data_IF_580608317350
#
_entry.id   IF_580608317350
#
_cell.length_a   1.000
_cell.length_b   1.000
_cell.length_c   1.000
_cell.angle_alpha   90.00
_cell.angle_beta   90.00
_cell.angle_gamma   90.00
#
_symmetry.space_group_name_H-M   'P 1'
#
loop_
_entity.id
_entity.type
_entity.pdbx_description
1 polymer ?
#
# COMPACT_ATOMS: atom_id res chain seq x y z
N UNK A 1 49.63 -22.30 6.81
CA UNK A 1 48.92 -21.54 7.94
C UNK A 1 48.00 -20.47 6.78
N UNK A 2 47.02 -21.05 6.53
CA UNK A 2 46.08 -20.06 5.92
C UNK A 2 45.17 -19.18 6.94
N UNK A 3 45.23 -18.01 7.00
CA UNK A 3 44.32 -17.15 7.67
C UNK A 3 43.27 -16.98 7.06
N UNK A 4 42.04 -17.81 7.43
CA UNK A 4 40.66 -17.31 6.83
C UNK A 4 40.61 -15.76 7.25
N UNK A 5 40.49 -14.73 6.46
CA UNK A 5 39.58 -13.81 6.49
C UNK A 5 38.19 -13.78 6.46
N UNK A 6 37.33 -14.06 7.78
CA UNK A 6 36.46 -13.74 8.44
C UNK A 6 35.33 -12.72 7.37
N UNK A 7 34.79 -12.91 6.60
CA UNK A 7 34.17 -11.61 6.17
C UNK A 7 33.56 -11.50 7.43
N UNK A 8 33.32 -10.00 7.96
CA UNK A 8 32.19 -9.42 8.21
C UNK A 8 31.26 -9.10 7.45
N UNK A 9 30.31 -9.77 6.87
CA UNK A 9 28.74 -9.73 6.78
C UNK A 9 27.99 -9.07 7.48
N UNK A 10 28.02 -7.52 8.15
CA UNK A 10 27.16 -6.79 8.57
C UNK A 10 26.66 -5.55 7.55
N UNK A 11 25.90 -6.12 6.89
CA UNK A 11 25.67 -4.31 5.80
C UNK A 11 25.04 -3.44 6.76
N UNK A 12 25.48 -2.46 6.64
CA UNK A 12 24.81 -1.27 7.73
C UNK A 12 23.38 -1.46 7.45
N UNK A 13 22.54 -0.93 8.39
CA UNK A 13 21.32 -1.24 8.78
C UNK A 13 20.77 0.00 8.17
N UNK A 14 21.36 0.92 7.72
CA UNK A 14 21.05 2.44 7.31
C UNK A 14 19.95 1.86 5.70
N UNK A 15 18.94 3.19 6.32
CA UNK A 15 18.32 2.93 4.86
C UNK A 15 17.29 1.79 4.58
N UNK A 16 17.13 1.31 5.26
CA UNK A 16 16.08 -0.16 5.54
C UNK A 16 14.88 0.19 5.81
N UNK A 17 13.68 0.21 5.23
CA UNK A 17 12.29 0.45 5.36
C UNK A 17 11.61 -0.77 5.47
N UNK A 18 10.45 -0.59 6.41
CA UNK A 18 9.61 -1.99 6.67
C UNK A 18 8.34 -1.62 5.51
N UNK A 19 7.89 -3.07 5.49
CA UNK A 19 6.53 -3.41 4.72
C UNK A 19 5.56 -4.54 5.94
N UNK A 20 4.20 -4.27 5.38
CA UNK A 20 3.75 -5.30 5.87
C UNK A 20 2.40 -5.85 5.05
N UNK A 21 2.53 -7.65 4.49
CA UNK A 21 1.89 -7.91 3.74
C UNK A 21 0.39 -8.73 4.34
N UNK A 22 -0.39 -8.97 4.22
CA UNK A 22 -1.85 -9.26 4.64
C UNK A 22 -2.11 -10.25 3.94
N UNK A 23 -2.15 -11.47 4.87
CA UNK A 23 -2.73 -12.80 3.86
C UNK A 23 -3.66 -13.53 4.66
N UNK A 24 -4.68 -14.66 4.36
CA UNK A 24 -5.11 -15.15 4.94
C UNK A 24 -4.70 -16.35 6.40
N UNK A 25 -3.39 -16.08 6.24
CA UNK A 25 -2.95 -17.07 7.56
C UNK A 25 -1.73 -15.94 8.60
N UNK A 26 -1.93 -14.33 8.01
CA UNK A 26 -1.91 -13.73 8.87
C UNK A 26 -1.28 -12.79 8.25
N UNK A 27 0.13 -11.73 8.78
CA UNK A 27 0.51 -10.78 8.68
C UNK A 27 2.16 -10.99 8.55
N UNK A 28 2.67 -10.49 7.45
CA UNK A 28 3.87 -11.21 7.45
C UNK A 28 4.88 -9.42 7.54
N UNK A 29 5.61 -9.22 8.26
CA UNK A 29 6.38 -8.14 8.29
C UNK A 29 8.23 -8.34 7.37
N UNK A 30 8.21 -6.89 6.55
CA UNK A 30 9.01 -7.28 5.67
C UNK A 30 10.22 -6.74 5.50
N UNK A 31 11.30 -6.43 5.94
CA UNK A 31 12.57 -5.21 5.69
C UNK A 31 12.88 -5.27 4.49
N UNK A 32 12.95 -4.25 3.83
CA UNK A 32 13.76 -4.05 2.64
C UNK A 32 14.50 -2.85 2.19
N UNK A 33 15.61 -2.83 1.76
CA UNK A 33 16.84 -1.74 1.21
C UNK A 33 16.99 -1.58 0.50
N UNK A 34 16.58 -0.22 -0.88
CA UNK A 34 16.81 -0.81 -2.34
C UNK A 34 16.02 -1.44 -3.16
N UNK A 35 16.19 -2.18 -3.68
CA UNK A 35 15.59 -3.71 -3.96
C UNK A 35 15.96 -4.53 -3.82
N UNK A 36 16.60 -5.18 -2.75
CA UNK A 36 16.95 -6.28 -1.35
C UNK A 36 16.20 -6.18 -0.46
N UNK A 37 15.66 -7.67 -0.28
CA UNK A 37 14.70 -8.23 1.14
C UNK A 37 15.82 -8.29 1.78
N UNK A 38 15.35 -8.36 2.59
CA UNK A 38 16.43 -8.74 3.97
C UNK A 38 15.70 -9.31 4.76
N UNK A 39 15.32 -9.02 5.96
CA UNK A 39 14.64 -10.31 7.38
C UNK A 39 12.90 -10.15 6.97
N UNK A 40 12.52 -11.21 6.72
CA UNK A 40 10.85 -11.29 7.08
C UNK A 40 10.12 -11.96 7.93
N UNK A 41 9.21 -12.51 8.45
CA UNK A 41 8.58 -13.04 9.66
C UNK A 41 6.98 -12.60 9.79
N UNK A 42 6.43 -13.69 10.03
CA UNK A 42 5.17 -13.62 10.84
C UNK A 42 4.92 -13.25 12.10
N UNK A 43 4.49 -11.55 11.80
CA UNK A 43 3.87 -10.95 13.04
C UNK A 43 2.48 -11.70 14.06
N UNK A 44 1.53 -11.44 13.23
CA UNK A 44 0.04 -11.90 13.73
C UNK A 44 -0.31 -13.35 12.69
N UNK A 45 -1.12 -13.78 13.68
CA UNK A 45 -1.65 -15.22 13.17
C UNK A 45 -3.82 -14.70 13.04
N UNK A 46 -4.19 -14.21 11.64
CA UNK A 46 -5.01 -13.85 11.20
C UNK A 46 -5.56 -13.92 10.02
N UNK A 47 -6.63 -13.83 9.92
CA UNK A 47 -7.20 -13.86 8.49
C UNK A 47 -7.24 -12.47 7.92
N UNK A 48 -6.12 -11.92 7.49
CA UNK A 48 -5.90 -10.85 7.30
C UNK A 48 -6.41 -10.17 5.96
N UNK A 49 -7.57 -9.50 5.57
CA UNK A 49 -8.16 -9.05 4.57
C UNK A 49 -7.43 -7.84 3.72
N UNK A 50 -7.22 -6.90 4.76
CA UNK A 50 -6.65 -5.86 4.22
C UNK A 50 -5.08 -5.05 4.91
N UNK A 51 -4.74 -4.39 4.73
CA UNK A 51 -3.81 -3.45 5.78
C UNK A 51 -3.33 -2.36 5.04
N UNK A 52 -2.83 -1.60 5.79
CA UNK A 52 -2.95 -0.05 5.37
C UNK A 52 -1.75 0.73 6.70
N UNK A 53 -0.64 1.06 6.20
CA UNK A 53 0.67 2.22 7.53
C UNK A 53 0.37 2.91 7.26
N UNK A 54 1.15 4.20 8.12
CA UNK A 54 1.27 5.32 8.89
C UNK A 54 2.68 5.26 9.19
N UNK A 55 3.31 6.42 9.72
CA UNK A 55 4.67 6.41 9.81
C UNK A 55 5.03 5.46 11.52
N UNK A 56 3.86 5.36 12.15
CA UNK A 56 3.58 5.13 13.28
C UNK A 56 2.50 4.29 13.95
N UNK A 57 2.00 3.45 13.01
CA UNK A 57 0.54 2.70 13.49
C UNK A 57 0.69 1.80 12.09
N UNK A 58 0.27 0.71 11.88
CA UNK A 58 -0.30 -0.52 11.29
C UNK A 58 -1.81 -0.76 11.73
N UNK A 59 -2.76 -0.65 10.67
CA UNK A 59 -3.54 -1.35 10.44
C UNK A 59 -4.35 -2.85 9.96
N UNK A 60 -4.73 -3.36 10.54
CA UNK A 60 -5.27 -4.56 9.49
C UNK A 60 -6.85 -4.94 9.89
N UNK A 61 -7.82 -5.15 8.28
CA UNK A 61 -8.60 -5.46 8.61
C UNK A 61 -8.71 -7.07 8.73
N UNK A 62 -9.82 -8.03 9.72
CA UNK A 62 -9.84 -9.28 9.69
C UNK A 62 -11.29 -10.02 10.03
N UNK A 63 -11.50 -10.88 9.72
CA UNK A 63 -12.35 -11.00 9.84
C UNK A 63 -13.39 -11.11 11.47
N UNK A 64 -12.79 -11.11 12.14
CA UNK A 64 -13.05 -10.76 13.37
C UNK A 64 -12.93 -9.35 14.17
N UNK A 65 -12.47 -8.91 13.96
CA UNK A 65 -11.44 -6.75 14.24
C UNK A 65 -11.07 -6.44 13.63
N UNK A 66 -11.21 -4.98 13.50
CA UNK A 66 -9.75 -4.46 13.12
C UNK A 66 -8.48 -4.34 14.07
N UNK A 67 -7.28 -4.42 13.99
CA UNK A 67 -6.78 -4.49 14.32
C UNK A 67 -5.78 -3.56 14.42
N UNK A 68 -4.75 -2.81 15.27
CA UNK A 68 -3.79 -2.10 15.35
C UNK A 68 -2.29 -2.30 15.98
N UNK A 69 -1.59 -1.93 15.37
CA UNK A 69 0.31 -1.90 15.94
C UNK A 69 0.86 -0.78 15.76
N UNK A 70 1.35 -0.79 16.80
CA UNK A 70 1.97 0.79 17.10
C UNK A 70 3.64 0.52 16.97
N UNK A 71 3.93 1.39 16.11
CA UNK A 71 5.28 1.39 15.78
C UNK A 71 6.37 2.08 16.81
N UNK A 72 7.05 1.38 17.61
CA UNK A 72 7.85 2.48 18.65
C UNK A 72 8.50 2.79 17.58
N UNK A 73 8.36 4.51 17.92
CA UNK A 73 9.32 5.47 17.37
C UNK A 73 10.79 5.45 18.04
N UNK A 74 11.50 5.16 16.98
CA UNK A 74 12.83 5.50 17.13
C UNK A 74 14.24 4.02 18.04
N UNK A 75 14.58 3.12 17.42
CA UNK A 75 15.28 2.55 17.81
C UNK A 75 17.17 3.27 17.96
N UNK A 76 17.00 4.40 18.03
CA UNK A 76 17.98 5.42 18.13
C UNK A 76 18.82 5.66 19.31
N UNK A 77 18.31 4.74 20.38
CA UNK A 77 18.93 4.77 21.40
C UNK A 77 18.64 3.48 22.44
N UNK A 78 18.53 2.52 22.00
CA UNK A 78 19.07 1.11 22.70
C UNK A 78 20.02 0.78 22.23
N UNK A 79 21.69 0.95 23.55
CA UNK A 79 22.11 0.35 23.82
C UNK A 79 22.51 -0.94 22.66
N UNK A 80 23.04 -1.72 22.36
CA UNK A 80 22.98 -2.77 21.95
C UNK A 80 23.80 -3.50 22.49
N UNK A 81 23.11 -4.17 23.19
CA UNK A 81 23.08 -5.45 24.67
C UNK A 81 22.09 -6.25 23.27
N UNK A 82 23.48 -7.08 22.15
CA UNK A 82 22.20 -8.00 21.60
C UNK A 82 22.36 -9.28 22.50
N UNK A 83 21.59 -9.44 23.21
CA UNK A 83 21.63 -10.86 24.31
C UNK A 83 20.45 -11.01 24.43
N UNK A 84 19.62 -9.70 24.75
CA UNK A 84 17.82 -10.48 25.04
C UNK A 84 16.58 -9.66 24.23
N UNK A 85 16.99 -9.15 22.60
CA UNK A 85 16.42 -9.29 21.78
C UNK A 85 15.30 -10.64 20.85
N UNK A 86 15.56 -11.35 21.96
CA UNK A 86 14.45 -12.52 21.62
C UNK A 86 13.22 -11.80 22.37
N UNK A 87 12.25 -11.83 20.86
CA UNK A 87 11.27 -11.66 20.96
C UNK A 87 10.38 -10.35 21.50
N UNK A 88 10.45 -9.43 20.99
CA UNK A 88 9.72 -8.29 21.78
C UNK A 88 7.94 -8.71 21.19
N UNK A 89 7.44 -9.16 21.13
CA UNK A 89 5.88 -9.97 20.54
C UNK A 89 5.57 -8.59 20.15
N UNK A 90 5.46 -8.54 18.93
CA UNK A 90 4.85 -7.21 17.91
C UNK A 90 3.26 -7.80 17.95
N UNK A 91 2.39 -6.72 18.48
CA UNK A 91 0.81 -7.46 19.32
C UNK A 91 0.19 -6.68 18.75
N UNK A 92 -0.61 -7.15 17.80
CA UNK A 92 -1.39 -6.21 17.23
C UNK A 92 -3.09 -6.34 18.47
N UNK A 93 -3.14 -4.97 18.69
CA UNK A 93 -4.63 -4.66 19.58
C UNK A 93 -5.87 -4.71 19.00
N UNK A 94 -6.76 -5.61 19.39
CA UNK A 94 -8.32 -5.55 19.07
C UNK A 94 -9.03 -3.44 19.09
N UNK A 95 -9.46 -3.42 18.26
CA UNK A 95 -10.06 -2.05 18.27
C UNK A 95 -11.34 -1.59 18.63
N UNK A 96 -12.33 -3.28 18.90
CA UNK A 96 -13.52 -3.26 19.27
C UNK A 96 -14.89 -2.96 17.86
N UNK A 97 -14.11 -2.85 17.03
CA UNK A 97 -14.94 -2.52 15.04
C UNK A 97 -15.69 -3.32 14.90
N UNK A 98 -15.25 -4.77 15.25
CA UNK A 98 -15.69 -5.84 14.62
C UNK A 98 -15.14 -6.67 13.02
N UNK A 99 -15.51 -7.47 12.60
CA UNK A 99 -15.38 -7.99 11.01
C UNK A 99 -15.19 -6.52 10.19
N UNK A 100 -13.81 -6.68 9.59
CA UNK A 100 -13.75 -5.36 8.36
C UNK A 100 -13.12 -6.43 6.86
N UNK A 101 -13.39 -5.28 5.76
CA UNK A 101 -12.79 -5.65 4.29
C UNK A 101 -11.83 -5.02 3.99
N UNK A 102 -11.87 -3.78 5.00
CA UNK A 102 -10.91 -2.78 3.88
C UNK A 102 -10.73 -1.83 5.52
N UNK A 103 -9.04 -1.36 5.30
CA UNK A 103 -8.94 0.20 6.12
C UNK A 103 -7.77 0.50 5.49
N UNK A 104 -8.05 1.88 5.89
CA UNK A 104 -7.17 3.21 5.36
C UNK A 104 -6.90 4.30 6.36
N UNK A 105 -6.27 5.07 6.43
CA UNK A 105 -5.87 6.54 6.71
C UNK A 105 -6.39 7.48 6.13
N UNK A 106 -7.14 8.74 6.86
CA UNK A 106 -7.15 10.05 6.27
C UNK A 106 -6.71 10.95 7.50
N UNK A 107 -6.02 11.56 7.45
CA UNK A 107 -5.60 13.08 8.16
C UNK A 107 -5.86 12.48 9.57
N UNK A 108 -4.69 11.54 9.58
CA UNK A 108 -4.41 10.65 10.90
C UNK A 108 -5.54 9.64 11.46
N UNK A 109 -6.77 9.76 11.02
CA UNK A 109 -7.88 8.44 11.45
C UNK A 109 -7.91 7.55 10.80
N UNK A 110 -8.28 6.73 11.96
CA UNK A 110 -8.23 4.99 10.92
C UNK A 110 -9.56 5.18 10.52
N UNK A 111 -9.38 4.43 8.85
CA UNK A 111 -10.99 4.40 8.38
C UNK A 111 -11.11 2.83 8.31
N UNK A 112 -12.44 2.07 8.81
CA UNK A 112 -12.86 0.80 8.27
C UNK A 112 -14.01 0.52 7.76
N UNK A 113 -14.17 -0.52 6.72
CA UNK A 113 -14.92 -0.95 6.18
C UNK A 113 -16.15 -2.33 6.98
N UNK A 114 -17.21 -2.74 7.18
CA UNK A 114 -17.35 -3.84 7.45
C UNK A 114 -18.54 -4.38 5.83
N UNK A 115 -17.89 -6.09 6.02
CA UNK A 115 -18.51 -6.63 4.79
C UNK A 115 -19.85 -6.75 4.03
N UNK A 116 -20.86 -5.54 4.79
CA UNK A 116 -22.07 -5.12 4.35
C UNK A 116 -21.99 -3.35 4.09
N UNK A 117 -20.43 -3.41 3.96
CA UNK A 117 -20.66 -1.68 3.20
C UNK A 117 -20.72 -0.38 4.45
N UNK A 118 -20.49 -0.93 5.62
CA UNK A 118 -20.75 0.23 6.50
C UNK A 118 -19.25 0.56 6.80
N UNK A 119 -18.93 2.39 7.02
CA UNK A 119 -17.73 2.71 7.38
C UNK A 119 -17.91 3.63 8.44
N UNK A 120 -16.82 3.41 9.76
CA UNK A 120 -16.65 4.25 10.68
C UNK A 120 -14.84 5.13 10.15
N UNK A 121 -15.12 5.72 11.36
CA UNK A 121 -14.00 6.38 11.64
C UNK A 121 -13.26 6.35 13.30
N UNK A 122 -12.24 6.18 13.63
CA UNK A 122 -11.61 6.54 14.92
C UNK A 122 -10.52 7.03 14.65
N UNK A 123 -10.34 8.01 15.79
CA UNK A 123 -9.05 8.88 15.86
C UNK A 123 -7.81 7.77 16.55
N UNK A 124 -6.76 7.77 16.70
CA UNK A 124 -5.82 6.87 17.39
C UNK A 124 -4.59 7.92 17.89
N UNK A 125 -5.16 9.32 18.35
CA UNK A 125 -4.31 10.02 19.25
C UNK A 125 -3.63 9.42 20.18
N UNK A 126 -2.35 9.71 20.23
CA UNK A 126 -1.56 8.65 21.18
C UNK A 126 -1.85 9.11 22.70
N UNK A 127 -2.56 7.93 23.13
CA UNK A 127 -3.04 8.00 24.82
C UNK A 127 -1.92 7.59 24.90
N UNK A 128 -1.02 8.05 25.84
CA UNK A 128 0.08 7.71 26.65
C UNK A 128 -0.44 6.53 27.83
N UNK A 129 0.22 5.31 27.46
CA UNK A 129 0.35 4.16 28.27
C UNK A 129 -1.52 3.78 28.38
N UNK A 130 -2.58 4.25 28.63
CA UNK A 130 -3.45 4.09 28.81
C UNK A 130 -5.15 4.55 27.65
N UNK A 131 -5.44 3.52 27.12
CA UNK A 131 -6.65 3.99 26.57
C UNK A 131 -8.01 4.53 27.39
N UNK A 132 -8.08 5.87 27.59
CA UNK A 132 -9.28 6.17 27.54
C UNK A 132 -10.78 6.20 26.52
N UNK A 133 -10.96 4.90 27.33
CA UNK A 133 -12.37 4.17 26.13
C UNK A 133 -13.49 5.54 25.71
N UNK A 134 -13.15 7.14 25.96
CA UNK A 134 -14.51 8.01 25.60
C UNK A 134 -13.78 8.63 24.49
N UNK A 135 -12.72 8.75 24.43
CA UNK A 135 -11.62 9.41 23.00
C UNK A 135 -12.03 8.53 21.46
N UNK A 136 -11.79 7.13 21.73
CA UNK A 136 -11.39 6.03 20.90
C UNK A 136 -12.34 5.14 20.48
N UNK A 137 -13.41 5.91 20.62
CA UNK A 137 -14.81 4.98 19.90
C UNK A 137 -14.82 5.57 19.00
N UNK A 138 -15.68 4.24 17.53
CA UNK A 138 -15.75 4.33 16.41
C UNK A 138 -16.69 5.33 16.35
N UNK A 139 -16.54 6.34 15.04
CA UNK A 139 -17.63 7.19 14.35
C UNK A 139 -18.52 6.87 13.21
N UNK A 140 -19.73 6.09 13.36
CA UNK A 140 -20.09 5.85 11.82
C UNK A 140 -20.54 6.83 10.89
N UNK A 141 -19.55 7.25 9.97
CA UNK A 141 -19.64 7.90 8.60
C UNK A 141 -21.33 7.73 8.16
N UNK A 142 -22.47 8.65 8.29
CA UNK A 142 -23.26 8.45 7.42
C UNK A 142 -23.46 8.44 6.18
N UNK A 143 -23.71 7.37 5.15
CA UNK A 143 -23.98 7.38 3.74
C UNK A 143 -24.98 6.46 3.80
N UNK A 144 -25.84 6.35 2.62
CA UNK A 144 -27.33 5.59 2.17
C UNK A 144 -25.78 4.29 1.74
N UNK A 145 -26.65 2.86 1.28
CA UNK A 145 -25.71 1.91 1.13
C UNK A 145 -24.73 1.89 -0.53
N UNK A 146 -23.12 1.59 -0.14
CA UNK A 146 -22.45 1.91 -0.55
C UNK A 146 -21.98 0.54 -1.46
N UNK A 147 -22.93 -0.31 -1.29
CA UNK A 147 -22.43 -1.52 -1.69
C UNK A 147 -21.47 -2.26 -1.10
N UNK A 148 -20.40 -3.30 -1.94
CA UNK A 148 -19.51 -3.82 -1.16
C UNK A 148 -18.07 -2.43 -1.32
N UNK A 149 -17.04 -2.37 -0.24
CA UNK A 149 -15.74 -1.65 -0.16
C UNK A 149 -15.22 -2.34 -0.53
N UNK A 150 -14.23 -2.12 -1.22
CA UNK A 150 -12.52 -2.95 -1.95
C UNK A 150 -11.55 -1.98 -1.23
N UNK A 151 -11.59 -0.91 -1.17
CA UNK A 151 -9.82 0.39 -1.05
C UNK A 151 -10.67 0.90 0.25
N UNK A 152 -9.83 1.17 0.90
CA UNK A 152 -9.89 2.84 0.86
C UNK A 152 -7.76 3.40 1.03
N UNK A 153 -7.70 4.69 0.35
CA UNK A 153 -6.75 5.37 0.62
C UNK A 153 -7.17 6.62 0.81
N UNK A 154 -6.47 6.97 1.60
CA UNK A 154 -6.99 8.88 2.09
C UNK A 154 -8.15 9.12 2.41
N UNK A 155 -8.54 9.95 1.91
CA UNK A 155 -9.93 10.21 2.05
C UNK A 155 -11.16 9.58 0.89
N UNK A 156 -10.14 8.49 -0.17
CA UNK A 156 -11.09 7.89 -0.88
C UNK A 156 -11.54 6.62 -0.43
N UNK A 157 -12.72 6.29 -1.20
CA UNK A 157 -13.66 4.79 -0.88
C UNK A 157 -13.66 4.71 -2.32
N UNK A 158 -12.80 3.35 -2.91
CA UNK A 158 -13.51 2.14 -3.67
C UNK A 158 -14.60 1.31 -3.80
N UNK A 159 -15.38 1.34 -4.33
CA UNK A 159 -16.31 0.16 -4.18
C UNK A 159 -17.21 -0.12 -5.38
N UNK A 160 -17.90 -1.68 -5.43
CA UNK A 160 -18.85 -1.77 -6.79
C UNK A 160 -19.62 -0.33 -7.51
N UNK A 161 -20.48 0.31 -6.40
CA UNK A 161 -20.90 1.27 -6.71
C UNK A 161 -20.01 2.89 -7.19
N UNK A 162 -19.03 2.53 -7.16
CA UNK A 162 -18.16 3.67 -7.53
C UNK A 162 -17.00 3.91 -6.48
N UNK A 163 -16.37 5.38 -6.77
CA UNK A 163 -15.51 6.16 -5.92
C UNK A 163 -16.02 7.35 -4.82
N UNK A 164 -16.40 6.75 -3.37
CA UNK A 164 -16.51 7.87 -2.86
C UNK A 164 -15.48 9.03 -2.43
N UNK A 165 -15.97 10.05 -1.54
CA UNK A 165 -15.05 10.82 -1.14
C UNK A 165 -15.94 11.40 0.28
N UNK A 166 -14.24 10.88 1.54
CA UNK A 166 -14.95 11.41 3.07
C UNK A 166 -14.33 13.06 2.64
N UNK A 167 -15.75 13.05 3.42
CA UNK A 167 -15.06 14.75 3.89
C UNK A 167 -15.63 15.16 5.26
N UNK A 168 -15.21 16.05 6.37
CA UNK A 168 -15.50 15.88 7.80
C UNK A 168 -16.54 15.08 8.37
N UNK A 169 -16.77 13.92 8.26
CA UNK A 169 -17.55 12.74 8.60
C UNK A 169 -18.58 12.44 7.66
N UNK A 170 -18.42 13.29 6.38
CA UNK A 170 -19.48 12.23 5.16
C UNK A 170 -18.71 12.02 4.32
N UNK A 171 -19.53 11.12 3.34
CA UNK A 171 -19.39 10.38 2.31
C UNK A 171 -20.29 11.36 1.18
N UNK A 172 -19.60 11.44 -0.12
CA UNK A 172 -20.08 12.13 -1.52
C UNK A 172 -19.63 11.01 -2.46
N UNK A 173 -20.45 11.09 -3.73
CA UNK A 173 -20.27 10.12 -4.43
C UNK A 173 -19.51 10.65 -5.72
N UNK A 174 -18.61 10.40 -6.22
CA UNK A 174 -17.38 11.04 -7.00
C UNK A 174 -17.20 10.55 -8.34
N UNK A 175 -18.41 9.63 -8.69
CA UNK A 175 -18.61 9.00 -9.64
C UNK A 175 -18.15 7.42 -10.06
N UNK A 176 -17.83 6.75 -11.19
CA UNK A 176 -17.66 5.39 -11.56
C UNK A 176 -18.40 4.35 -10.88
N UNK A 177 -18.13 3.56 -11.36
CA UNK A 177 -18.53 2.20 -10.88
C UNK A 177 -17.75 1.43 -10.80
N UNK A 178 -18.05 0.13 -10.57
CA UNK A 178 -17.23 -1.43 -10.40
C UNK A 178 -15.54 -0.45 -10.26
N UNK A 179 -15.50 0.01 -8.96
CA UNK A 179 -13.90 0.51 -8.85
C UNK A 179 -13.01 -0.72 -7.98
N UNK A 180 -12.17 -1.09 -8.33
CA UNK A 180 -11.20 -1.82 -7.68
C UNK A 180 -10.55 -1.56 -6.57
N UNK A 181 -9.88 -0.71 -6.78
CA UNK A 181 -8.62 0.27 -5.83
C UNK A 181 -8.50 1.33 -6.59
N UNK A 182 -8.18 2.09 -5.45
CA UNK A 182 -7.76 3.71 -5.51
C UNK A 182 -7.05 4.16 -4.92
N UNK A 183 -6.26 5.48 -5.72
CA UNK A 183 -4.68 6.18 -4.76
C UNK A 183 -5.21 7.64 -4.59
N UNK A 184 -4.91 8.07 -3.56
CA UNK A 184 -5.08 9.47 -3.56
C UNK A 184 -3.49 10.80 -3.91
N UNK A 185 -2.68 9.67 -4.13
CA UNK A 185 -1.46 10.36 -3.58
C UNK A 185 -0.89 11.34 -4.69
N UNK A 186 -0.86 12.43 -5.11
CA UNK A 186 -0.31 13.00 -5.90
C UNK A 186 -1.81 13.64 -6.70
N UNK A 187 -2.18 12.87 -8.01
CA UNK A 187 -3.60 13.35 -8.83
C UNK A 187 -4.54 11.68 -8.57
N UNK A 188 -5.53 11.82 -7.87
CA UNK A 188 -5.91 10.68 -7.76
C UNK A 188 -6.57 9.82 -8.87
N UNK A 189 -6.04 8.62 -8.36
CA UNK A 189 -6.03 7.27 -9.65
C UNK A 189 -7.46 6.80 -8.96
N UNK A 190 -7.73 5.41 -9.68
CA UNK A 190 -8.77 4.82 -9.57
C UNK A 190 -8.89 3.98 -10.90
N UNK A 191 -8.54 2.39 -10.10
CA UNK A 191 -8.76 1.02 -11.00
C UNK A 191 -9.80 1.13 -11.44
N UNK A 192 -10.38 0.17 -12.09
CA UNK A 192 -12.16 -0.28 -12.33
C UNK A 192 -12.36 -1.41 -13.32
N UNK A 193 -13.26 -2.15 -13.43
CA UNK A 193 -13.44 -3.22 -14.35
C UNK A 193 -13.43 -2.58 -15.74
N UNK A 194 -13.41 -1.76 -16.18
CA UNK A 194 -13.41 -0.66 -17.81
C UNK A 194 -12.29 -0.17 -18.14
N UNK A 195 -11.40 0.36 -17.05
CA UNK A 195 -10.19 0.97 -17.47
C UNK A 195 -9.64 1.66 -15.83
N UNK A 196 -8.46 2.54 -16.40
CA UNK A 196 -7.63 3.11 -15.13
C UNK A 196 -7.71 4.45 -15.36
N UNK A 197 -8.45 4.95 -14.33
CA UNK A 197 -9.14 6.73 -14.65
C UNK A 197 -7.75 7.85 -13.37
N UNK A 198 -7.80 8.95 -13.70
CA UNK A 198 -7.57 10.18 -13.06
C UNK A 198 -8.15 11.36 -13.03
N UNK A 199 -8.02 11.52 -11.99
CA UNK A 199 -9.08 12.91 -11.55
C UNK A 199 -8.48 14.07 -11.65
N UNK A 200 -9.50 15.37 -12.81
CA UNK A 200 -8.95 16.41 -13.20
C UNK A 200 -10.41 17.14 -12.67
N UNK A 201 -10.82 17.77 -14.07
CA UNK A 201 -11.83 18.43 -14.24
C UNK A 201 -13.29 17.08 -13.37
N UNK A 202 -13.29 16.11 -13.15
CA UNK A 202 -14.03 14.43 -13.69
C UNK A 202 -13.00 13.71 -13.91
N UNK A 203 -13.59 12.56 -13.65
CA UNK A 203 -12.63 11.03 -14.29
C UNK A 203 -12.35 11.20 -15.51
N UNK A 204 -11.13 11.22 -15.93
CA UNK A 204 -10.56 10.89 -17.12
C UNK A 204 -9.81 9.41 -17.56
N UNK A 205 -10.74 8.81 -18.52
CA UNK A 205 -9.64 7.31 -18.84
C UNK A 205 -7.96 7.52 -19.15
N UNK A 206 -7.18 7.39 -18.76
CA UNK A 206 -6.22 7.15 -18.91
C UNK A 206 -5.57 5.58 -19.60
N UNK A 207 -6.74 4.68 -19.81
CA UNK A 207 -6.10 3.30 -19.98
C UNK A 207 -7.59 2.57 -20.20
N UNK A 208 -8.12 2.36 -21.39
CA UNK A 208 -8.87 1.13 -21.56
C UNK A 208 -8.16 -0.02 -20.85
N UNK A 209 -9.25 -1.09 -20.31
CA UNK A 209 -9.32 -2.34 -20.07
C UNK A 209 -9.23 -2.54 -17.84
N UNK A 210 -9.50 -3.93 -18.11
CA UNK A 210 -9.87 -4.08 -16.57
C UNK A 210 -8.25 -3.81 -15.92
N UNK A 211 -8.59 -3.45 -14.83
CA UNK A 211 -7.55 -2.71 -13.52
C UNK A 211 -7.64 -2.92 -12.25
N UNK A 212 -7.07 -3.67 -11.66
CA UNK A 212 -7.36 -4.61 -10.48
C UNK A 212 -6.68 -3.69 -9.14
N UNK A 213 -5.11 -2.78 -8.94
CA UNK A 213 -4.54 -2.31 -8.57
C UNK A 213 -3.81 -0.87 -9.17
N UNK A 214 -3.56 -0.18 -8.02
CA UNK A 214 -3.67 1.28 -8.68
C UNK A 214 -2.74 1.79 -7.16
N UNK A 215 -1.43 2.25 -7.52
CA UNK A 215 -0.48 3.23 -6.30
C UNK A 215 0.03 4.32 -7.30
N UNK A 216 0.37 5.39 -6.39
CA UNK A 216 1.12 6.29 -6.78
C UNK A 216 1.93 6.87 -5.24
N UNK A 217 3.26 7.00 -6.19
CA UNK A 217 4.55 7.72 -4.89
C UNK A 217 3.91 8.56 -4.28
N UNK A 218 3.54 7.97 -3.10
CA UNK A 218 3.39 9.51 -1.69
C UNK A 218 4.33 10.40 -1.68
N UNK A 219 5.65 10.62 -2.30
CA UNK A 219 6.00 11.45 -2.08
C UNK A 219 6.04 12.40 -3.37
N UNK A 220 5.16 12.36 -4.17
CA UNK A 220 4.79 13.23 -5.20
C UNK A 220 3.66 14.14 -4.69
N UNK A 221 4.07 15.18 -5.26
CA UNK A 221 3.46 16.65 -5.04
C UNK A 221 2.31 16.49 -5.36
N UNK A 222 1.33 17.16 -4.36
CA UNK A 222 -0.30 17.06 -4.36
C UNK A 222 -0.74 17.76 -6.11
N UNK A 223 -1.72 17.64 -6.68
CA UNK A 223 -2.14 17.60 -8.16
C UNK A 223 -0.98 17.49 -9.50
N UNK A 224 0.33 16.70 -8.93
CA UNK A 224 1.03 16.25 -10.24
C UNK A 224 1.27 14.54 -9.74
N UNK A 225 1.15 14.16 -10.75
CA UNK A 225 2.32 12.39 -11.32
C UNK A 225 3.27 12.40 -11.84
N UNK A 226 4.22 11.93 -10.32
CA UNK A 226 5.69 11.50 -11.26
C UNK A 226 6.16 10.27 -11.28
N UNK A 227 5.31 9.66 -10.48
CA UNK A 227 6.01 7.59 -10.57
C UNK A 227 4.65 7.17 -10.03
N UNK A 228 3.62 6.37 -10.57
CA UNK A 228 2.65 5.47 -10.28
C UNK A 228 2.63 4.30 -10.86
N UNK A 229 2.12 3.53 -10.54
CA UNK A 229 1.66 1.73 -11.30
C UNK A 229 0.77 1.70 -11.35
N UNK A 230 -0.05 0.85 -12.30
CA UNK A 230 -1.11 0.13 -12.23
C UNK A 230 -1.11 -0.95 -13.17
N UNK A 231 -2.08 -2.37 -12.22
CA UNK A 231 -2.07 -3.62 -12.69
C UNK A 231 -2.83 -4.28 -13.28
N UNK A 232 -2.66 -4.71 -14.41
CA UNK A 232 -4.17 -5.32 -15.18
C UNK A 232 -3.62 -7.05 -15.72
N UNK A 233 -4.05 -7.67 -15.12
CA UNK A 233 -3.92 -9.18 -14.90
C UNK A 233 -2.32 -9.43 -14.25
N UNK A 234 -1.39 -10.07 -15.39
CA UNK A 234 -0.13 -9.79 -15.17
C UNK A 234 0.47 -8.72 -15.62
N UNK A 235 0.09 -7.68 -16.32
CA UNK A 235 0.61 -6.61 -16.72
C UNK A 235 0.58 -5.76 -15.85
N UNK A 236 1.75 -4.48 -15.52
CA UNK A 236 2.00 -3.80 -14.95
C UNK A 236 2.44 -2.75 -15.45
N UNK A 237 1.71 -1.53 -15.48
CA UNK A 237 1.96 -0.22 -16.19
C UNK A 237 2.46 0.88 -15.47
N UNK A 238 3.59 1.39 -15.76
CA UNK A 238 3.88 2.58 -15.09
C UNK A 238 4.04 3.70 -15.30
N UNK A 239 3.92 5.08 -14.93
CA UNK A 239 3.84 6.63 -15.17
C UNK A 239 5.12 6.99 -15.48
N UNK A 240 5.61 7.93 -15.74
CA UNK A 240 6.76 8.73 -15.87
C UNK A 240 7.97 8.28 -16.44
N UNK A 241 8.30 7.36 -17.00
CA UNK A 241 9.86 6.41 -17.35
C UNK A 241 9.84 6.50 -19.22
N UNK A 242 9.36 7.15 -19.75
CA UNK A 242 9.34 7.74 -21.37
C UNK A 242 11.07 8.66 -21.13
N UNK A 243 10.97 9.70 -19.95
CA UNK A 243 11.74 10.50 -20.05
C UNK A 243 12.78 10.28 -18.75
N UNK A 244 12.44 9.50 -17.90
CA UNK A 244 13.57 9.02 -16.75
C UNK A 244 14.86 8.08 -17.50
N UNK A 245 14.51 7.56 -18.44
CA UNK A 245 15.14 6.35 -18.88
C UNK A 245 15.84 6.62 -20.39
N UNK A 246 15.68 7.48 -21.54
CA UNK A 246 16.42 7.97 -22.18
C UNK A 246 15.42 7.43 -23.62
N UNK A 247 14.46 6.75 -23.61
CA UNK A 247 13.79 6.30 -24.23
C UNK A 247 12.86 7.00 -25.33
N UNK A 248 13.73 7.73 -26.40
CA UNK A 248 12.99 8.13 -26.97
C UNK A 248 13.16 7.50 -28.33
N UNK A 249 11.68 6.67 -28.53
CA UNK A 249 10.80 6.08 -29.74
C UNK A 249 9.56 6.50 -30.06
N UNK A 250 9.25 7.56 -29.80
CA UNK A 250 8.20 8.52 -30.24
C UNK A 250 8.25 7.64 -31.50
N UNK A 251 7.69 6.39 -31.87
CA UNK A 251 7.15 6.49 -33.32
C UNK A 251 6.61 7.28 -34.14
N UNK A 252 6.81 8.04 -34.96
CA UNK A 252 6.04 9.03 -35.90
C UNK A 252 4.84 8.18 -36.41
N UNK A 253 3.74 8.49 -35.69
CA UNK A 253 2.72 7.91 -35.66
C UNK A 253 1.36 8.82 -35.38
N UNK A 254 0.74 9.60 -36.50
CA UNK A 254 -0.28 10.36 -36.33
C UNK A 254 -0.91 10.55 -35.13
N UNK A 255 -0.34 11.93 -34.42
CA UNK A 255 -1.69 12.34 -33.59
C UNK A 255 -0.73 13.30 -32.47
N UNK A 256 0.46 13.59 -32.45
CA UNK A 256 0.90 14.46 -31.06
C UNK A 256 -0.35 14.99 -30.36
N UNK A 257 -0.86 14.39 -29.57
CA UNK A 257 -1.98 15.61 -28.60
C UNK A 257 -0.70 16.20 -27.66
N UNK A 258 -0.48 17.31 -27.73
CA UNK A 258 -0.11 17.74 -26.47
C UNK A 258 -0.53 17.43 -25.19
N UNK A 259 -0.41 16.63 -24.28
CA UNK A 259 -0.65 16.43 -22.71
C UNK A 259 -0.92 14.45 -22.58
N UNK A 260 -0.11 13.61 -23.46
CA UNK A 260 -0.37 12.31 -22.69
C UNK A 260 0.63 12.03 -21.64
N UNK A 261 -0.51 12.20 -20.38
CA UNK A 261 0.23 11.05 -19.60
C UNK A 261 0.72 9.72 -19.70
N UNK A 262 2.00 9.38 -19.95
CA UNK A 262 2.73 8.47 -20.56
C UNK A 262 2.68 7.53 -19.54
N UNK A 263 2.04 6.46 -19.63
CA UNK A 263 1.86 5.12 -19.01
C UNK A 263 2.50 4.34 -20.51
N UNK A 264 3.39 3.21 -19.33
CA UNK A 264 3.72 2.04 -20.55
C UNK A 264 4.11 0.85 -19.93
N UNK A 265 3.86 -0.14 -20.64
CA UNK A 265 4.14 -1.55 -19.69
C UNK A 265 5.28 -2.00 -18.92
N UNK A 266 5.63 -1.62 -18.13
CA UNK A 266 6.41 -2.37 -17.20
C UNK A 266 6.35 -3.88 -16.93
N UNK A 267 7.54 -4.70 -16.81
CA UNK A 267 7.72 -5.70 -16.87
C UNK A 267 6.54 -6.51 -16.02
N UNK A 268 6.21 -7.54 -16.85
CA UNK A 268 5.24 -8.28 -16.49
C UNK A 268 5.63 -9.29 -15.41
N UNK A 269 5.00 -9.09 -14.13
CA UNK A 269 4.81 -10.22 -13.05
C UNK A 269 4.75 -11.37 -13.75
N UNK A 270 4.86 -12.18 -12.98
CA UNK A 270 4.76 -13.84 -13.77
C UNK A 270 3.25 -14.25 -13.06
N UNK A 271 3.21 -13.43 -12.02
CA UNK A 271 1.70 -14.08 -11.36
C UNK A 271 1.10 -12.36 -11.27
N UNK A 272 -0.19 -12.66 -11.02
CA UNK A 272 -1.10 -11.14 -10.64
C UNK A 272 -0.83 -10.57 -9.16
N UNK A 273 -0.38 -9.30 -9.16
CA UNK A 273 0.06 -8.16 -8.12
C UNK A 273 -0.58 -7.76 -7.25
N UNK A 274 -1.01 -7.83 -6.10
CA UNK A 274 -2.17 -7.60 -5.12
C UNK A 274 -2.36 -6.58 -4.87
N UNK A 275 -0.85 -5.87 -4.28
CA UNK A 275 -0.55 -4.76 -3.81
C UNK A 275 0.69 -3.82 -4.27
N UNK A 276 0.99 -2.87 -4.44
CA UNK A 276 1.84 -2.17 -4.44
C UNK A 276 1.80 -1.01 -3.16
N UNK A 277 3.49 -0.46 -3.05
CA UNK A 277 3.70 0.07 -2.20
C UNK A 277 5.16 0.75 -2.45
N UNK A 278 5.45 2.13 -2.13
CA UNK A 278 6.61 2.84 -2.49
C UNK A 278 8.00 3.16 -1.46
N UNK A 279 9.13 3.06 -1.72
CA UNK A 279 10.00 3.32 -1.02
C UNK A 279 11.20 4.00 -1.94
N UNK A 280 12.34 4.15 -1.90
CA UNK A 280 13.17 4.77 -3.14
C UNK A 280 12.86 3.65 -4.34
N UNK A 281 12.73 2.58 -4.06
CA UNK A 281 11.46 2.05 -5.33
C UNK A 281 10.17 1.68 -5.82
N UNK A 282 9.71 1.44 -6.50
CA UNK A 282 8.43 0.41 -5.99
C UNK A 282 8.35 -1.02 -5.67
N UNK A 283 8.24 -1.07 -4.93
CA UNK A 283 7.63 -2.57 -4.31
C UNK A 283 6.06 -3.08 -4.86
N UNK A 284 5.77 -4.51 -4.78
CA UNK A 284 4.65 -5.30 -4.95
C UNK A 284 5.06 -6.51 -4.56
N UNK A 285 3.65 -6.73 -4.53
CA UNK A 285 3.38 -8.54 -3.62
C UNK A 285 2.66 -9.50 -4.61
N UNK A 286 2.45 -10.41 -4.91
CA UNK A 286 1.87 -11.67 -5.83
C UNK A 286 0.69 -11.93 -4.82
N UNK A 287 -0.19 -12.51 -5.60
CA UNK A 287 -1.01 -13.33 -4.69
C UNK A 287 -0.72 -14.69 -3.97
N UNK A 288 0.43 -15.13 -4.55
CA UNK A 288 1.30 -16.07 -3.85
C UNK A 288 2.32 -15.81 -3.00
N UNK A 289 2.72 -14.85 -2.39
CA UNK A 289 3.39 -14.09 -1.59
C UNK A 289 4.35 -14.35 -1.72
N UNK A 290 5.16 -13.57 -3.23
CA UNK A 290 6.31 -13.61 -3.73
C UNK A 290 6.58 -11.76 -3.47
N UNK A 291 7.27 -11.44 -2.63
CA UNK A 291 7.45 -9.90 -2.71
C UNK A 291 8.51 -9.45 -3.79
N UNK A 292 8.05 -8.67 -4.79
CA UNK A 292 8.59 -8.15 -5.70
C UNK A 292 9.18 -6.45 -5.68
N UNK A 293 10.35 -6.36 -5.69
CA UNK A 293 10.93 -5.07 -5.53
C UNK A 293 11.63 -4.36 -6.90
N UNK A 294 11.53 -3.32 -7.18
CA UNK A 294 11.65 -2.85 -9.06
C UNK A 294 13.12 -2.24 -8.64
N UNK A 295 13.81 -2.86 -9.53
CA UNK A 295 15.61 -2.61 -10.09
C UNK A 295 15.43 -1.46 -10.57
N UNK A 296 15.82 -0.28 -10.29
CA UNK A 296 16.40 1.06 -11.26
C UNK A 296 18.00 1.00 -11.47
N UNK A 297 18.27 -0.05 -11.13
CA UNK A 297 19.68 -0.11 -12.35
C UNK A 297 19.59 -1.42 -12.95
N UNK A 298 19.80 -0.52 -14.13
CA UNK A 298 20.40 -1.74 -15.46
C UNK A 298 19.41 -1.34 -16.24
N UNK A 299 18.96 -0.37 -16.62
CA UNK A 299 17.88 0.14 -17.67
C UNK A 299 16.65 -0.78 -18.47
N UNK A 300 16.53 -2.07 -17.25
CA UNK A 300 15.34 -2.37 -17.22
C UNK A 300 14.78 -2.92 -16.85
N UNK A 301 13.13 -2.45 -16.70
CA UNK A 301 11.96 -2.51 -16.24
C UNK A 301 12.13 -3.62 -15.34
N UNK A 302 12.79 -4.59 -14.36
CA UNK A 302 12.59 -5.39 -13.71
C UNK A 302 12.59 -5.90 -12.58
N UNK A 303 12.18 -6.78 -11.74
CA UNK A 303 11.79 -6.75 -10.96
C UNK A 303 12.92 -8.52 -9.57
N UNK A 304 13.43 -7.92 -8.81
CA UNK A 304 14.32 -8.58 -7.92
C UNK A 304 12.70 -9.39 -6.91
N UNK A 305 12.94 -10.62 -7.10
CA UNK A 305 11.75 -11.52 -6.32
C UNK A 305 12.31 -11.98 -5.15
N UNK A 306 11.83 -12.66 -3.62
CA UNK A 306 11.41 -12.93 -2.95
C UNK A 306 10.45 -13.51 -2.44
N UNK A 307 10.48 -14.88 -2.15
CA UNK A 307 9.02 -15.91 -1.59
C UNK A 307 8.94 -15.48 -0.34
N UNK A 308 7.59 -14.95 0.54
CA UNK A 308 7.72 -14.88 1.67
C UNK A 308 7.24 -16.26 2.69
N UNK A 309 7.01 -17.12 1.69
CA UNK A 309 6.25 -18.35 2.49
C UNK A 309 4.59 -18.58 2.77
N UNK A 310 4.03 -17.36 2.65
CA UNK A 310 2.73 -17.19 2.54
C UNK A 310 1.70 -17.49 1.25
N UNK A 311 0.92 -17.46 1.35
CA UNK A 311 -0.05 -17.36 0.07
C UNK A 311 -1.14 -16.77 0.12
N UNK A 312 -2.45 -16.79 -0.45
CA UNK A 312 -3.71 -15.95 -0.72
C UNK A 312 -3.48 -14.18 0.13
N UNK A 313 -2.62 -14.07 -0.48
CA UNK A 313 -2.83 -12.29 -0.02
C UNK A 313 -3.47 -11.81 -0.60
N UNK A 314 -3.86 -10.27 0.18
CA UNK A 314 -4.77 -9.35 -0.07
C UNK A 314 -4.48 -7.78 -0.43
N UNK A 315 -3.19 -7.67 0.66
CA UNK A 315 -2.77 -6.06 0.39
C UNK A 315 -1.46 -6.15 0.79
N UNK A 316 -0.86 -5.45 0.76
CA UNK A 316 0.74 -4.66 1.27
C UNK A 316 0.50 -3.21 1.36
N UNK A 317 1.66 -2.84 2.86
CA UNK A 317 1.40 -1.57 3.45
C UNK A 317 3.20 -1.11 3.33
N UNK A 318 3.71 -0.44 2.88
CA UNK A 318 5.22 0.40 3.09
C UNK A 318 4.86 0.94 4.01
N UNK A 319 5.41 1.32 5.15
CA UNK A 319 5.96 2.47 5.94
C UNK A 319 6.48 3.61 5.35
N UNK A 320 5.81 4.71 5.35
CA UNK A 320 6.42 6.29 4.89
C UNK A 320 7.61 6.24 5.32
N UNK A 321 8.93 6.82 4.50
CA UNK A 321 10.02 6.70 5.00
C UNK A 321 10.15 8.05 5.71
N UNK A 322 10.15 8.60 7.03
CA UNK A 322 10.20 10.03 7.75
C UNK A 322 11.29 10.64 6.65
N UNK A 323 11.23 11.92 6.18
CA UNK A 323 12.12 12.76 5.14
C UNK A 323 12.64 13.75 6.20
#
# INVERSE_FOLDING_TARGET
MDSIEEKRVYGDREGAIEGYVASSIGVVRVRVAGDTVGEFGLCDRCDARDVAATDDTVAIATDDDVRVFHLERGAGERDQSAEDAEGSDETFVSTDFGPAVAVGFHGGDLIAATPDGELATRSLESVGDSLDAETDAWTTVDRGDLGHVRAIDGGLVGTENGVYRLHDGHLDHAGLSDVRDVSTAGVPLAATADGLYKLGNGWMEVLEGEFDVVAADPRTEPGQLTRAHAVSGETVYAYGGADAYGRVDASEGDGASEGNDSWYAYDRSSEPIVGLGYGETVYAVTKRGTFLAGTPEGGTDSWRSQTLGVGDVTGLAILPTSG
#
